data_IF_234174366678
#
_entry.id   IF_234174366678
#
_cell.length_a   1.000
_cell.length_b   1.000
_cell.length_c   1.000
_cell.angle_alpha   90.00
_cell.angle_beta   90.00
_cell.angle_gamma   90.00
#
_symmetry.space_group_name_H-M   'P 1'
#
loop_
_entity.id
_entity.type
_entity.pdbx_description
1 polymer ?
#
# COMPACT_ATOMS: atom_id res chain seq x y z
N UNK A 1 -3.22 8.82 -5.99
CA UNK A 1 -3.80 10.00 -5.66
C UNK A 1 -4.10 10.84 -7.33
N UNK A 2 -5.28 11.70 -7.68
CA UNK A 2 -5.15 12.61 -8.40
C UNK A 2 -5.27 14.26 -7.49
N UNK A 3 -4.68 14.87 -8.68
CA UNK A 3 -4.70 16.40 -8.35
C UNK A 3 -5.87 16.86 -8.84
N UNK A 4 -6.43 17.81 -8.17
CA UNK A 4 -7.43 18.97 -8.86
C UNK A 4 -6.87 19.92 -9.18
N UNK A 5 -7.80 20.98 -9.79
CA UNK A 5 -6.80 22.01 -11.02
C UNK A 5 -6.30 22.84 -9.95
N UNK A 6 -6.34 22.97 -8.62
CA UNK A 6 -5.95 23.87 -7.42
C UNK A 6 -4.32 22.89 -7.31
N UNK A 7 -4.32 21.72 -7.45
CA UNK A 7 -2.81 20.81 -7.74
C UNK A 7 -3.03 20.25 -6.11
N UNK A 8 -3.97 20.22 -5.15
CA UNK A 8 -4.09 19.71 -4.50
C UNK A 8 -4.49 18.02 -4.62
N UNK A 9 -4.06 17.32 -3.90
CA UNK A 9 -4.28 15.53 -4.31
C UNK A 9 -6.25 15.46 -3.37
N UNK A 10 -6.91 14.63 -4.70
CA UNK A 10 -8.12 14.95 -4.08
C UNK A 10 -8.93 13.67 -2.73
N UNK A 11 -8.02 13.14 -2.20
CA UNK A 11 -7.40 11.93 -1.58
C UNK A 11 -6.41 11.84 -0.82
N UNK A 12 -6.62 11.26 0.50
CA UNK A 12 -5.29 11.71 1.57
C UNK A 12 -4.66 10.63 1.48
N UNK A 13 -4.98 9.35 1.03
CA UNK A 13 -4.64 8.06 1.09
C UNK A 13 -3.11 7.86 1.17
N UNK A 14 -2.24 8.35 0.16
CA UNK A 14 -1.00 8.15 0.33
C UNK A 14 -0.59 9.18 1.70
N UNK A 15 -0.48 10.31 1.97
CA UNK A 15 -0.40 10.75 3.44
C UNK A 15 -0.70 9.99 4.69
N UNK A 16 -2.27 9.90 4.69
CA UNK A 16 -2.64 9.33 6.19
C UNK A 16 -2.26 7.88 6.35
N UNK A 17 -1.36 6.91 5.35
CA UNK A 17 -1.02 5.71 5.22
C UNK A 17 0.37 6.02 5.53
N UNK A 18 1.47 6.99 5.12
CA UNK A 18 2.92 7.33 5.22
C UNK A 18 3.00 7.77 6.88
N UNK A 19 1.68 8.25 7.48
CA UNK A 19 1.70 8.27 8.96
C UNK A 19 1.61 7.62 10.10
N UNK A 20 0.67 6.55 9.09
CA UNK A 20 0.30 5.37 9.66
C UNK A 20 0.84 4.01 9.30
N UNK A 21 1.09 3.36 8.22
CA UNK A 21 1.49 2.20 8.01
C UNK A 21 3.66 1.86 7.28
N UNK A 22 3.55 2.93 6.16
CA UNK A 22 4.36 2.74 5.45
C UNK A 22 5.75 3.21 6.46
N UNK A 23 5.83 4.13 7.27
CA UNK A 23 7.05 4.14 8.38
C UNK A 23 7.51 3.32 9.35
N UNK A 24 5.73 3.16 9.49
CA UNK A 24 5.92 2.01 11.11
C UNK A 24 6.52 0.68 10.82
N UNK A 25 5.53 -0.26 9.30
CA UNK A 25 6.58 -1.44 9.13
C UNK A 25 7.89 -1.79 8.80
N UNK A 26 8.42 -0.41 8.59
CA UNK A 26 10.14 -0.38 7.90
C UNK A 26 10.80 -0.37 9.26
N UNK A 27 10.41 0.43 10.24
CA UNK A 27 10.90 1.07 11.28
C UNK A 27 10.83 -0.74 12.46
N UNK A 28 9.76 -1.40 12.39
CA UNK A 28 9.45 -2.24 13.50
C UNK A 28 10.02 -3.76 12.59
N UNK A 29 10.43 -3.83 11.08
CA UNK A 29 11.58 -4.87 11.04
C UNK A 29 13.33 -4.29 11.32
N UNK A 30 13.54 -2.84 11.30
CA UNK A 30 14.93 -2.25 11.79
C UNK A 30 14.74 -2.54 12.76
N UNK A 31 14.08 -3.12 14.51
CA UNK A 31 14.18 -3.16 15.96
C UNK A 31 13.88 -4.88 15.89
N UNK A 32 14.30 -5.85 14.74
CA UNK A 32 14.34 -6.95 14.44
C UNK A 32 15.55 -7.69 13.56
N UNK A 33 17.18 -6.88 14.07
CA UNK A 33 17.89 -7.37 13.04
C UNK A 33 18.19 -8.28 12.20
N UNK A 34 17.57 -9.90 13.03
CA UNK A 34 17.86 -11.00 12.01
C UNK A 34 16.45 -10.98 11.02
N UNK A 35 15.60 -10.36 11.21
CA UNK A 35 14.17 -10.34 10.21
C UNK A 35 14.70 -9.97 8.90
N UNK A 36 13.98 -10.14 7.85
CA UNK A 36 14.36 -10.10 6.86
C UNK A 36 12.80 -9.90 5.85
N UNK A 37 12.75 -9.15 5.37
CA UNK A 37 11.19 -8.65 4.25
C UNK A 37 11.40 -8.12 3.46
N UNK A 38 10.73 -8.67 2.77
CA UNK A 38 10.50 -7.82 0.96
C UNK A 38 9.35 -6.66 1.07
N UNK A 39 9.79 -5.34 0.51
CA UNK A 39 9.08 -4.33 0.35
C UNK A 39 8.58 -3.71 -0.79
N UNK A 40 6.95 -3.74 -1.70
CA UNK A 40 6.56 -3.10 -2.63
C UNK A 40 6.28 -2.19 -2.50
N UNK A 41 7.00 -0.84 -3.32
CA UNK A 41 7.40 0.05 -3.21
C UNK A 41 6.49 0.71 -4.49
N UNK A 42 5.36 1.05 -4.85
CA UNK A 42 5.19 1.52 -6.04
C UNK A 42 5.74 2.54 -6.56
N UNK A 43 5.80 2.88 -7.85
CA UNK A 43 6.59 4.22 -8.90
C UNK A 43 5.38 5.63 -8.01
N UNK A 44 3.99 4.96 -8.47
CA UNK A 44 3.20 6.25 -7.71
C UNK A 44 3.13 6.73 -6.80
N UNK A 45 3.35 5.38 -5.86
CA UNK A 45 3.72 6.12 -4.16
C UNK A 45 4.50 6.82 -3.86
N UNK A 46 6.06 6.40 -4.44
CA UNK A 46 7.38 6.80 -4.26
C UNK A 46 7.47 8.96 -4.62
N UNK A 47 6.47 8.90 -6.05
CA UNK A 47 6.23 10.27 -6.20
C UNK A 47 5.08 10.91 -5.88
N UNK A 48 4.31 10.38 -5.07
CA UNK A 48 3.41 11.14 -4.60
C UNK A 48 4.24 11.57 -2.85
N UNK A 49 4.94 10.22 -2.49
CA UNK A 49 5.77 10.94 -1.32
C UNK A 49 6.61 12.10 -1.47
N UNK A 50 7.42 11.86 -2.55
CA UNK A 50 8.44 13.35 -2.66
C UNK A 50 7.86 14.30 -2.98
N UNK A 51 6.21 14.19 -3.62
CA UNK A 51 5.47 15.64 -3.96
C UNK A 51 4.98 16.20 -2.73
N UNK A 52 4.94 15.23 -1.90
CA UNK A 52 4.73 16.02 0.10
C UNK A 52 5.76 16.12 0.30
N UNK A 53 6.63 15.71 0.67
CA UNK A 53 8.28 16.16 0.85
C UNK A 53 8.43 17.30 0.51
N UNK A 54 7.64 17.70 -0.74
CA UNK A 54 8.46 18.88 -1.25
C UNK A 54 7.05 20.00 -1.47
N UNK A 55 6.28 19.92 -0.54
CA UNK A 55 5.00 20.66 0.04
C UNK A 55 3.85 20.69 -0.84
N UNK A 56 3.39 19.28 -1.37
CA UNK A 56 2.21 18.96 -1.71
C UNK A 56 1.56 18.49 -0.46
N UNK A 57 -0.03 19.06 -1.24
CA UNK A 57 -1.26 18.58 -0.59
C UNK A 57 -2.50 18.45 -0.77
N UNK A 58 -3.24 17.02 -0.14
CA UNK A 58 -4.38 16.71 -0.28
C UNK A 58 -5.61 18.04 0.36
N UNK A 59 -6.54 17.63 -0.27
CA UNK A 59 -7.64 18.17 0.36
C UNK A 59 -7.84 18.04 1.86
N UNK A 60 -8.02 16.98 2.39
CA UNK A 60 -7.60 16.92 4.14
C UNK A 60 -7.29 17.67 4.68
N UNK A 61 -5.79 18.04 4.56
CA UNK A 61 -4.92 18.79 4.67
C UNK A 61 -5.31 19.68 4.62
N UNK A 62 -5.99 20.73 3.47
CA UNK A 62 -6.43 21.57 3.00
C UNK A 62 -6.92 22.43 3.83
N UNK A 63 -8.47 21.52 3.93
CA UNK A 63 -9.53 21.59 5.14
C UNK A 63 -9.10 22.08 6.74
N UNK A 64 -8.25 20.78 6.74
CA UNK A 64 -7.63 21.36 8.44
C UNK A 64 -6.79 21.95 8.61
N UNK A 65 -6.36 22.48 7.94
CA UNK A 65 -5.50 24.35 7.96
C UNK A 65 -6.35 25.36 8.01
N UNK A 66 -7.49 25.26 7.29
CA UNK A 66 -8.41 26.43 7.61
C UNK A 66 -8.84 26.48 9.12
N UNK A 67 -8.49 27.67 9.56
CA UNK A 67 -9.22 28.21 10.81
C UNK A 67 -10.73 27.87 10.62
N UNK A 68 -11.32 27.09 12.04
CA UNK A 68 -12.58 26.89 12.28
C UNK A 68 -13.95 27.99 12.18
N UNK A 69 -13.09 29.12 12.77
CA UNK A 69 -13.36 30.01 12.87
C UNK A 69 -14.26 30.62 11.49
N UNK A 70 -13.38 30.53 10.76
CA UNK A 70 -13.74 30.98 9.02
C UNK A 70 -14.17 30.17 8.24
N UNK A 71 -14.61 28.57 8.58
CA UNK A 71 -15.09 28.15 7.73
C UNK A 71 -16.36 28.66 6.49
N UNK A 72 -16.32 28.00 5.56
CA UNK A 72 -17.84 28.04 5.11
C UNK A 72 -18.68 27.56 4.83
N UNK A 73 -19.60 27.36 4.84
CA UNK A 73 -20.98 26.32 4.46
C UNK A 73 -20.67 24.91 3.58
N UNK A 74 -20.24 25.43 3.09
CA UNK A 74 -19.64 24.51 1.66
C UNK A 74 -17.97 23.20 2.35
N UNK A 75 -16.96 24.47 2.92
CA UNK A 75 -15.77 23.96 4.02
C UNK A 75 -16.51 23.18 4.82
N UNK A 76 -17.84 23.61 5.47
CA UNK A 76 -18.02 22.67 6.75
C UNK A 76 -19.12 20.89 6.26
N UNK A 77 -19.52 21.58 5.08
CA UNK A 77 -19.93 20.34 4.73
C UNK A 77 -18.72 19.34 3.96
N UNK A 78 -17.78 19.52 3.34
CA UNK A 78 -16.86 18.94 3.09
C UNK A 78 -16.41 18.08 4.43
N UNK A 79 -16.51 18.85 5.65
CA UNK A 79 -15.61 18.42 6.78
C UNK A 79 -16.14 17.06 7.42
N UNK A 80 -17.27 17.48 7.44
CA UNK A 80 -18.69 16.28 7.97
C UNK A 80 -18.68 15.01 7.17
N UNK A 81 -18.76 15.24 5.80
CA UNK A 81 -18.81 14.12 4.93
C UNK A 81 -17.68 13.21 4.83
N UNK A 82 -16.42 13.80 4.99
CA UNK A 82 -15.10 13.11 5.24
C UNK A 82 -14.59 12.96 6.02
N UNK A 83 -14.57 13.59 7.01
CA UNK A 83 -13.41 13.43 8.30
C UNK A 83 -14.07 12.17 9.32
N UNK A 84 -14.26 11.46 8.55
CA UNK A 84 -14.72 10.20 9.61
C UNK A 84 -14.57 9.07 8.32
N UNK A 85 -13.74 9.36 6.99
CA UNK A 85 -13.25 8.54 6.31
C UNK A 85 -12.52 7.35 6.68
N UNK A 86 -12.71 6.38 7.99
CA UNK A 86 -11.60 6.10 9.19
C UNK A 86 -12.43 4.43 9.73
N UNK A 87 -11.38 3.59 9.78
CA UNK A 87 -12.42 2.49 10.72
C UNK A 87 -13.02 3.01 11.70
N UNK A 88 -14.12 2.26 11.64
CA UNK A 88 -15.13 2.39 13.26
C UNK A 88 -14.24 1.90 14.42
N UNK A 89 -13.16 0.91 14.83
CA UNK A 89 -12.65 0.47 15.86
C UNK A 89 -11.13 1.52 16.19
N UNK A 90 -11.05 2.42 15.07
CA UNK A 90 -9.84 3.44 15.14
C UNK A 90 -10.77 4.53 16.04
N UNK A 91 -11.85 5.38 15.73
CA UNK A 91 -12.60 6.01 15.88
C UNK A 91 -13.25 6.31 17.41
N UNK A 92 -13.18 4.72 17.88
CA UNK A 92 -13.83 4.41 19.11
C UNK A 92 -12.51 4.52 20.48
N UNK A 93 -11.20 4.92 19.36
CA UNK A 93 -10.02 4.99 20.33
C UNK A 93 -9.96 6.66 21.28
N UNK A 94 -11.13 7.55 20.63
CA UNK A 94 -11.22 8.65 20.72
C UNK A 94 -12.30 8.91 21.18
N UNK A 95 -12.36 9.58 22.50
CA UNK A 95 -14.22 9.60 22.95
C UNK A 95 -14.99 10.83 22.51
N UNK A 96 -14.23 12.05 22.42
CA UNK A 96 -14.41 13.10 21.42
C UNK A 96 -15.23 12.77 19.86
N UNK A 97 -14.28 11.85 19.13
CA UNK A 97 -14.46 11.62 17.78
C UNK A 97 -15.96 10.92 17.58
N UNK A 98 -15.83 9.60 18.70
CA UNK A 98 -17.14 9.51 19.05
C UNK A 98 -18.81 9.74 19.02
N UNK A 99 -18.21 11.21 19.96
CA UNK A 99 -19.28 12.14 20.29
C UNK A 99 -19.51 13.07 18.82
N UNK A 100 -18.70 13.26 18.03
CA UNK A 100 -19.16 13.96 16.80
C UNK A 100 -19.46 13.37 15.96
N UNK A 101 -19.67 11.87 15.32
CA UNK A 101 -19.60 11.19 14.77
C UNK A 101 -21.39 11.01 15.32
N UNK A 102 -21.52 10.88 16.19
CA UNK A 102 -23.19 10.50 17.10
C UNK A 102 -23.61 11.84 16.75
N UNK A 103 -23.34 12.65 16.60
CA UNK A 103 -24.04 14.13 16.48
C UNK A 103 -23.85 14.77 14.67
N UNK A 104 -23.16 13.81 13.83
CA UNK A 104 -22.94 14.54 12.99
C UNK A 104 -24.00 14.70 11.74
N UNK A 105 -25.29 13.89 11.56
CA UNK A 105 -26.60 14.33 11.20
C UNK A 105 -26.73 15.17 11.84
N UNK A 106 -27.21 16.25 12.94
CA UNK A 106 -27.62 16.76 13.39
C UNK A 106 -26.14 18.39 13.95
N UNK A 107 -25.80 18.00 12.72
CA UNK A 107 -24.53 19.05 12.59
C UNK A 107 -25.15 20.48 12.97
N UNK A 108 -26.17 21.20 12.30
CA UNK A 108 -26.67 22.27 12.42
C UNK A 108 -26.39 22.98 13.68
N UNK A 109 -26.40 22.27 15.04
CA UNK A 109 -25.75 22.89 16.30
C UNK A 109 -24.71 23.00 16.19
N UNK A 110 -23.57 22.39 15.54
CA UNK A 110 -22.24 22.26 15.73
C UNK A 110 -21.79 23.56 15.80
N UNK A 111 -20.98 23.80 17.10
CA UNK A 111 -19.67 25.22 16.90
C UNK A 111 -18.37 25.19 16.13
N UNK A 112 -18.23 26.32 15.83
CA UNK A 112 -16.51 26.47 15.43
C UNK A 112 -15.63 24.97 16.27
N UNK A 113 -15.81 24.91 17.46
CA UNK A 113 -15.18 24.14 18.22
C UNK A 113 -15.09 22.55 17.75
N UNK A 114 -16.13 22.62 17.39
CA UNK A 114 -16.56 20.96 17.24
C UNK A 114 -16.06 19.95 15.36
N UNK A 115 -16.00 21.37 14.90
CA UNK A 115 -15.15 21.69 13.65
C UNK A 115 -13.85 21.54 13.63
N UNK A 116 -12.96 22.07 14.82
CA UNK A 116 -11.93 22.25 14.66
C UNK A 116 -11.29 20.76 15.22
N UNK A 117 -12.40 20.13 16.49
CA UNK A 117 -11.54 18.98 17.29
C UNK A 117 -11.95 17.79 15.58
N UNK A 118 -12.89 17.70 15.17
CA UNK A 118 -12.90 17.15 13.71
C UNK A 118 -12.14 17.23 12.76
N UNK A 119 -11.14 18.38 12.56
CA UNK A 119 -10.09 18.71 11.87
C UNK A 119 -8.93 17.84 12.48
N UNK A 120 -8.28 18.09 13.84
CA UNK A 120 -7.30 17.85 14.49
C UNK A 120 -7.77 16.04 14.45
N UNK A 121 -8.91 15.51 14.92
CA UNK A 121 -9.49 14.26 15.05
C UNK A 121 -8.92 13.00 14.18
N UNK A 122 -9.51 13.54 12.71
CA UNK A 122 -9.41 12.96 11.95
C UNK A 122 -7.87 12.90 11.54
N UNK A 123 -6.75 13.40 11.92
CA UNK A 123 -5.35 13.34 11.30
C UNK A 123 -5.01 12.65 12.84
N UNK A 124 -4.73 12.37 13.47
CA UNK A 124 -5.39 11.60 14.72
C UNK A 124 -5.23 9.94 14.57
N UNK A 125 -6.38 10.38 14.19
CA UNK A 125 -6.95 8.90 14.08
C UNK A 125 -6.10 7.87 12.97
N UNK A 126 -5.20 8.71 12.34
CA UNK A 126 -4.35 8.38 10.55
C UNK A 126 -3.12 8.44 11.61
N UNK A 127 -2.59 8.88 12.45
CA UNK A 127 -1.45 8.53 13.01
C UNK A 127 -1.13 6.96 13.66
N UNK A 128 -0.15 6.36 13.56
CA UNK A 128 0.09 5.34 14.17
C UNK A 128 0.47 5.43 15.68
N UNK A 129 -0.06 4.68 16.52
CA UNK A 129 0.03 4.51 18.10
C UNK A 129 1.71 4.37 19.08
N UNK A 130 2.11 4.45 17.74
CA UNK A 130 3.95 4.30 18.46
C UNK A 130 4.30 5.74 18.08
N UNK A 131 3.62 6.78 17.56
CA UNK A 131 4.10 8.41 17.60
C UNK A 131 3.20 9.40 18.00
N UNK A 132 2.04 8.27 18.37
CA UNK A 132 0.92 8.87 19.20
C UNK A 132 1.27 8.87 20.82
N UNK A 133 2.16 8.01 20.93
CA UNK A 133 2.62 7.78 22.27
C UNK A 133 4.41 8.87 22.66
N UNK A 134 4.44 9.86 21.51
CA UNK A 134 5.72 10.25 21.77
C UNK A 134 5.60 11.75 21.69
N UNK A 135 5.89 12.83 22.29
CA UNK A 135 6.00 14.23 22.36
C UNK A 135 6.46 14.87 20.85
N UNK A 136 5.34 15.87 20.79
CA UNK A 136 4.28 16.70 20.85
C UNK A 136 2.86 16.01 20.92
N UNK A 137 2.75 14.92 20.25
CA UNK A 137 1.22 14.21 19.72
C UNK A 137 0.86 13.28 20.65
N UNK A 138 1.70 12.74 21.88
CA UNK A 138 1.20 12.69 23.12
C UNK A 138 0.33 13.43 23.91
N UNK A 139 0.82 15.19 24.06
CA UNK A 139 -0.08 15.36 24.51
C UNK A 139 -1.19 15.97 23.75
N UNK A 140 -1.65 15.82 22.74
CA UNK A 140 -2.92 16.28 21.68
C UNK A 140 -3.81 15.00 21.84
N UNK A 141 -2.83 14.11 22.23
CA UNK A 141 -4.18 12.59 22.77
C UNK A 141 -4.36 12.53 24.45
N UNK A 142 -3.57 13.06 25.18
CA UNK A 142 -4.18 13.44 26.71
C UNK A 142 -5.08 14.91 26.89
N UNK A 143 -5.11 15.83 25.76
CA UNK A 143 -5.86 16.82 25.63
C UNK A 143 -7.59 16.23 25.10
N UNK A 144 -7.27 15.25 24.44
CA UNK A 144 -8.49 14.95 23.87
C UNK A 144 -9.52 15.68 23.22
N UNK A 145 -9.84 17.14 23.66
CA UNK A 145 -10.67 17.71 22.92
C UNK A 145 -10.38 19.47 23.10
N UNK A 146 -11.55 20.07 22.69
CA UNK A 146 -11.17 21.72 22.85
C UNK A 146 -9.56 22.28 22.48
N UNK A 147 -9.03 21.58 21.19
CA UNK A 147 -7.99 21.92 20.37
C UNK A 147 -8.04 23.12 20.18
N UNK A 148 -6.78 23.90 19.95
CA UNK A 148 -6.58 24.99 19.24
C UNK A 148 -6.41 25.01 17.96
N UNK A 149 -5.91 25.84 17.46
CA UNK A 149 -5.36 26.42 15.57
C UNK A 149 -3.80 26.09 16.09
N UNK A 150 -3.30 26.44 16.70
CA UNK A 150 -1.76 25.78 17.07
C UNK A 150 -1.67 24.70 17.23
N UNK A 151 -2.46 23.54 17.86
CA UNK A 151 -2.47 22.23 18.02
C UNK A 151 -3.09 21.69 16.68
N UNK A 152 -3.42 21.96 15.56
CA UNK A 152 -3.44 21.72 14.23
C UNK A 152 -2.34 21.32 13.91
N UNK A 153 -1.53 22.80 13.72
CA UNK A 153 0.02 23.06 13.47
C UNK A 153 0.87 22.21 13.81
N UNK A 154 1.12 21.92 14.72
CA UNK A 154 1.81 20.38 15.71
C UNK A 154 1.72 19.71 15.40
N UNK A 155 0.37 19.24 15.35
CA UNK A 155 -0.09 17.73 14.63
C UNK A 155 0.78 17.63 12.70
N UNK A 156 0.23 18.79 11.95
CA UNK A 156 0.51 18.55 10.54
C UNK A 156 2.00 18.88 11.03
N UNK A 157 2.65 19.54 11.22
CA UNK A 157 3.70 19.33 11.19
C UNK A 157 4.77 18.13 11.80
N UNK A 158 4.63 17.38 13.02
CA UNK A 158 4.85 16.08 12.95
C UNK A 158 4.35 15.29 11.67
N UNK A 159 3.31 15.34 11.63
CA UNK A 159 2.95 14.50 9.52
C UNK A 159 3.95 14.94 9.15
N UNK A 160 4.13 15.96 9.01
CA UNK A 160 5.36 16.33 7.42
C UNK A 160 6.59 15.48 7.98
N UNK A 161 7.28 15.47 9.25
CA UNK A 161 8.63 14.96 9.22
C UNK A 161 8.37 13.74 9.19
N UNK A 162 6.98 13.13 9.32
CA UNK A 162 6.74 11.16 9.39
C UNK A 162 6.80 11.24 8.08
N UNK A 163 6.41 11.83 7.18
CA UNK A 163 6.33 11.63 5.60
C UNK A 163 7.73 11.32 4.94
N UNK A 164 8.37 12.60 5.52
CA UNK A 164 10.17 12.80 4.61
C UNK A 164 10.82 11.83 5.51
N UNK A 165 10.37 10.88 6.75
CA UNK A 165 11.15 9.56 6.46
C UNK A 165 11.10 8.70 5.97
N UNK A 166 9.66 8.39 5.17
CA UNK A 166 9.22 7.28 4.67
C UNK A 166 10.16 6.59 3.63
N UNK A 167 10.66 7.43 2.79
CA UNK A 167 11.64 7.05 1.54
C UNK A 167 13.17 6.67 2.11
N UNK A 168 13.83 7.76 3.33
CA UNK A 168 15.10 7.59 3.47
C UNK A 168 15.30 5.98 4.64
N UNK A 169 14.11 6.01 5.06
CA UNK A 169 14.29 4.60 6.06
C UNK A 169 14.46 3.49 5.42
N UNK A 170 13.59 3.03 4.50
CA UNK A 170 13.42 2.11 3.28
C UNK A 170 14.95 2.02 2.82
N UNK A 171 15.08 3.29 2.35
CA UNK A 171 16.39 3.14 1.23
C UNK A 171 17.37 2.59 2.24
N UNK A 172 17.56 3.08 3.51
CA UNK A 172 19.26 2.61 4.33
C UNK A 172 18.88 1.12 4.86
N UNK A 173 17.59 0.98 4.97
CA UNK A 173 17.64 -0.83 5.17
C UNK A 173 17.83 -1.43 4.25
N UNK A 174 17.58 -1.29 2.92
CA UNK A 174 18.00 -1.54 1.90
C UNK A 174 19.33 -1.98 1.31
N UNK A 175 19.74 -0.53 1.67
CA UNK A 175 21.09 -0.57 1.84
C UNK A 175 22.36 -1.53 2.84
N UNK A 176 21.50 -1.87 3.79
CA UNK A 176 22.04 -2.39 4.69
C UNK A 176 21.89 -3.89 5.05
N UNK A 177 21.24 -4.23 3.38
CA UNK A 177 20.93 -5.68 3.13
C UNK A 177 19.73 -6.83 4.61
N UNK A 178 18.72 -5.76 5.08
CA UNK A 178 18.04 -5.94 5.90
C UNK A 178 16.60 -6.01 5.63
N UNK A 179 16.51 -5.60 4.28
CA UNK A 179 15.36 -5.50 3.50
C UNK A 179 15.66 -5.71 2.09
N UNK A 180 14.98 -6.44 1.37
CA UNK A 180 14.72 -6.13 0.04
C UNK A 180 13.24 -5.58 -0.68
N UNK A 181 13.87 -4.10 -1.79
CA UNK A 181 12.82 -3.21 -2.25
C UNK A 181 12.49 -4.31 -3.72
N UNK A 182 11.10 -4.19 -4.18
CA UNK A 182 10.54 -4.48 -5.43
C UNK A 182 9.65 -3.22 -5.60
N UNK A 183 9.80 -2.92 -6.56
CA UNK A 183 8.64 -2.00 -7.39
C UNK A 183 7.53 -2.74 -8.56
N UNK A 184 7.02 -1.72 -9.30
CA UNK A 184 5.84 -2.33 -10.49
C UNK A 184 6.44 -1.55 -11.35
N UNK A 185 5.23 -2.05 -12.20
CA UNK A 185 5.66 -1.17 -13.80
C UNK A 185 5.04 0.55 -13.30
N UNK A 186 5.53 1.66 -13.97
CA UNK A 186 5.45 2.78 -13.51
C UNK A 186 4.05 3.45 -13.00
N UNK A 187 2.78 3.39 -14.03
CA UNK A 187 1.66 3.35 -13.73
C UNK A 187 0.34 2.35 -13.70
N UNK A 188 1.01 1.36 -13.05
CA UNK A 188 0.46 -0.23 -12.47
C UNK A 188 -0.70 -0.59 -13.37
N UNK A 189 0.11 -0.32 -14.64
CA UNK A 189 -0.77 -1.01 -15.53
C UNK A 189 -0.60 -3.03 -16.21
N UNK A 190 -1.70 -2.95 -16.82
CA UNK A 190 -1.79 -4.54 -16.47
C UNK A 190 -0.84 -5.26 -17.74
N UNK A 191 0.62 -5.40 -17.88
CA UNK A 191 1.31 -5.19 -18.80
C UNK A 191 1.15 -6.85 -20.24
N UNK A 192 0.59 -7.74 -19.55
CA UNK A 192 0.26 -8.59 -20.91
C UNK A 192 -0.75 -7.51 -22.34
N UNK A 193 -1.72 -6.56 -21.15
CA UNK A 193 -2.61 -5.90 -22.19
C UNK A 193 -2.52 -5.65 -22.34
N UNK A 194 -1.23 -4.26 -22.25
CA UNK A 194 -0.10 -2.93 -23.16
C UNK A 194 -0.19 -4.27 -24.29
N UNK A 195 1.36 -4.92 -23.75
CA UNK A 195 1.71 -5.46 -24.77
C UNK A 195 0.77 -5.90 -25.97
N UNK A 196 -0.19 -6.68 -25.67
CA UNK A 196 -1.15 -7.30 -26.84
C UNK A 196 -2.30 -7.94 -26.21
N UNK A 197 -3.52 -7.15 -26.50
CA UNK A 197 -4.46 -7.33 -25.69
C UNK A 197 -5.13 -9.00 -26.25
N UNK A 198 -4.89 -9.79 -27.36
CA UNK A 198 -5.22 -10.88 -27.56
C UNK A 198 -4.49 -11.72 -26.36
N UNK A 199 -3.41 -11.48 -25.70
CA UNK A 199 -2.92 -12.25 -24.46
C UNK A 199 -3.82 -12.76 -23.33
N UNK A 200 -5.32 -11.89 -23.42
CA UNK A 200 -6.42 -11.92 -22.58
C UNK A 200 -7.27 -13.32 -22.61
N UNK A 201 -6.71 -14.27 -24.13
CA UNK A 201 -7.39 -15.14 -24.33
C UNK A 201 -6.37 -16.43 -23.53
N UNK A 202 -4.81 -15.81 -23.63
CA UNK A 202 -4.23 -17.25 -22.90
C UNK A 202 -4.62 -17.43 -21.46
N UNK A 203 -4.76 -16.01 -21.01
CA UNK A 203 -5.17 -16.75 -19.30
C UNK A 203 -7.01 -17.23 -18.59
N UNK A 204 -7.65 -16.32 -20.00
CA UNK A 204 -9.11 -17.27 -20.09
C UNK A 204 -9.41 -17.33 -21.37
N UNK A 205 -9.59 -18.55 -21.54
CA UNK A 205 -9.87 -19.00 -22.83
C UNK A 205 -11.10 -18.38 -23.64
N UNK A 206 -12.12 -18.22 -22.53
CA UNK A 206 -13.42 -17.37 -22.94
C UNK A 206 -13.74 -16.34 -22.93
N UNK A 207 -12.70 -15.54 -22.63
CA UNK A 207 -12.28 -13.99 -22.61
C UNK A 207 -12.89 -13.48 -24.16
N UNK A 208 -13.84 -12.59 -23.92
CA UNK A 208 -14.32 -11.35 -24.87
C UNK A 208 -12.63 -10.79 -25.43
N UNK A 209 -12.64 -10.77 -26.62
CA UNK A 209 -11.39 -9.70 -27.15
C UNK A 209 -12.22 -8.72 -27.83
N UNK A 210 -11.25 -7.49 -27.38
CA UNK A 210 -11.95 -5.89 -28.11
C UNK A 210 -11.78 -6.51 -29.12
N UNK A 211 -12.75 -5.33 -30.65
CA UNK A 211 -12.72 -5.54 -31.96
C UNK A 211 -11.77 -4.98 -32.66
N UNK A 212 -11.14 -4.09 -31.81
CA UNK A 212 -9.58 -3.36 -32.50
C UNK A 212 -8.51 -3.99 -31.39
N UNK A 213 -7.96 -5.03 -31.94
CA UNK A 213 -6.63 -5.42 -31.27
C UNK A 213 -5.92 -4.31 -30.79
N UNK A 214 -5.93 -4.48 -29.68
CA UNK A 214 -4.59 -2.93 -29.16
C UNK A 214 -3.07 -4.04 -29.05
N UNK A 215 -2.14 -2.87 -29.04
CA UNK A 215 -1.15 -3.76 -29.50
C UNK A 215 0.38 -2.86 -28.68
N UNK A 216 0.97 -3.04 -27.79
CA UNK A 216 2.50 -1.54 -27.83
C UNK A 216 2.90 -2.17 -27.03
N UNK A 217 4.39 -3.34 -27.48
CA UNK A 217 4.85 -3.48 -26.58
C UNK A 217 6.16 -2.62 -26.42
N UNK A 218 6.20 -1.34 -27.13
CA UNK A 218 6.81 -0.41 -26.40
C UNK A 218 6.87 0.61 -25.34
N UNK A 219 5.07 0.75 -25.59
CA UNK A 219 5.05 1.36 -24.70
C UNK A 219 4.57 0.32 -22.59
N UNK A 220 4.28 -0.65 -22.84
CA UNK A 220 4.90 -1.66 -22.11
C UNK A 220 6.15 -1.52 -21.81
N UNK A 221 7.19 -1.73 -22.28
CA UNK A 221 8.49 -1.66 -21.84
C UNK A 221 8.84 -0.08 -21.19
N UNK A 222 8.33 0.81 -21.97
CA UNK A 222 8.91 2.05 -20.99
C UNK A 222 7.90 2.37 -19.85
N UNK A 223 7.27 1.48 -19.52
CA UNK A 223 6.28 1.62 -18.22
C UNK A 223 7.03 0.50 -16.85
N UNK A 224 8.02 -0.59 -17.63
CA UNK A 224 8.98 -1.13 -16.67
C UNK A 224 10.19 -0.60 -16.35
N UNK A 225 10.78 0.23 -17.15
CA UNK A 225 12.01 1.33 -17.55
C UNK A 225 11.98 1.85 -16.40
N UNK A 226 10.59 3.16 -16.80
CA UNK A 226 10.58 4.16 -16.16
C UNK A 226 9.96 3.92 -14.56
N UNK A 227 9.23 2.63 -14.98
CA UNK A 227 9.27 2.39 -13.14
C UNK A 227 10.36 2.14 -11.97
N UNK A 228 11.59 1.57 -12.86
CA UNK A 228 12.62 0.95 -12.31
C UNK A 228 13.48 2.49 -12.19
N UNK A 229 13.70 2.96 -13.03
CA UNK A 229 14.74 4.64 -12.62
C UNK A 229 13.59 5.04 -11.97
N UNK A 230 12.85 5.39 -11.69
CA UNK A 230 12.39 6.10 -10.35
C UNK A 230 12.49 5.74 -9.00
N UNK A 231 11.87 4.19 -8.96
CA UNK A 231 12.59 3.37 -7.87
C UNK A 231 14.18 3.92 -7.42
N UNK A 232 15.03 3.38 -8.31
CA UNK A 232 16.27 4.01 -8.86
C UNK A 232 16.68 5.19 -8.19
N UNK A 233 16.25 6.13 -8.38
CA UNK A 233 16.03 7.98 -8.26
C UNK A 233 15.96 8.12 -7.00
N UNK A 234 15.42 7.51 -6.09
CA UNK A 234 14.38 7.98 -5.10
C UNK A 234 15.45 7.09 -4.07
N UNK A 235 15.11 5.64 -3.99
CA UNK A 235 16.04 5.42 -3.43
C UNK A 235 17.17 4.46 -3.18
N UNK A 236 17.93 4.89 -4.41
CA UNK A 236 19.55 5.72 -4.65
C UNK A 236 20.06 3.71 -4.83
N UNK A 237 19.12 2.35 -5.18
CA UNK A 237 19.46 1.62 -5.62
C UNK A 237 18.57 1.00 -6.87
N UNK A 238 18.93 0.12 -8.29
CA UNK A 238 17.93 -0.04 -9.17
C UNK A 238 17.22 -1.87 -8.34
N UNK A 239 16.38 -1.96 -8.01
CA UNK A 239 15.24 -3.23 -7.62
C UNK A 239 15.64 -4.30 -8.94
N UNK A 240 16.00 -5.87 -8.44
CA UNK A 240 16.62 -6.55 -9.09
C UNK A 240 15.06 -7.78 -9.57
N UNK A 241 13.93 -7.65 -8.25
CA UNK A 241 12.87 -8.34 -7.90
C UNK A 241 11.23 -7.00 -8.54
N UNK A 242 10.76 -7.77 -9.55
CA UNK A 242 9.16 -6.65 -9.63
C UNK A 242 8.06 -7.50 -9.14
N UNK A 243 7.15 -6.81 -8.25
CA UNK A 243 5.59 -7.33 -8.51
C UNK A 243 5.09 -6.74 -10.03
N UNK A 244 4.45 -7.57 -10.96
CA UNK A 244 3.80 -7.56 -11.70
C UNK A 244 2.18 -7.01 -11.48
N UNK A 245 2.16 -5.78 -12.43
CA UNK A 245 1.01 -5.27 -11.69
C UNK A 245 -0.42 -6.30 -11.67
N UNK A 246 -1.24 -6.72 -10.64
CA UNK A 246 -2.27 -7.45 -9.72
C UNK A 246 -2.03 -9.07 -10.66
N UNK A 247 -0.33 -9.22 -10.50
CA UNK A 247 0.21 -10.74 -10.90
C UNK A 247 0.23 -10.98 -12.32
N UNK A 248 -0.44 -10.26 -13.48
CA UNK A 248 -0.37 -10.27 -14.24
C UNK A 248 1.13 -10.63 -15.32
N UNK A 249 0.71 -11.57 -15.76
CA UNK A 249 2.48 -12.34 -16.40
C UNK A 249 1.54 -12.69 -17.54
N UNK A 250 2.57 -12.74 -19.04
CA UNK A 250 3.15 -13.60 -19.76
C UNK A 250 4.19 -13.92 -20.93
N UNK A 251 4.67 -15.01 -21.12
CA UNK A 251 5.86 -15.06 -21.94
C UNK A 251 6.35 -14.18 -22.37
N UNK A 252 5.78 -13.10 -23.00
CA UNK A 252 6.48 -11.65 -23.73
C UNK A 252 6.68 -10.96 -22.58
N UNK A 253 5.83 -10.25 -21.48
CA UNK A 253 6.42 -9.35 -20.38
C UNK A 253 7.47 -10.08 -19.84
N UNK A 254 7.84 -11.17 -19.36
CA UNK A 254 8.58 -12.24 -19.06
C UNK A 254 9.87 -11.41 -19.69
N UNK A 255 9.99 -11.91 -20.77
CA UNK A 255 11.28 -11.14 -21.68
C UNK A 255 11.62 -9.56 -21.38
N UNK A 256 10.60 -8.73 -21.36
CA UNK A 256 11.05 -7.51 -20.96
C UNK A 256 11.62 -7.31 -19.55
N UNK A 257 10.85 -8.02 -18.37
CA UNK A 257 11.74 -7.86 -17.40
C UNK A 257 13.28 -8.59 -17.12
N UNK A 258 13.31 -9.52 -18.27
CA UNK A 258 14.46 -10.10 -18.48
C UNK A 258 15.72 -9.06 -18.93
N UNK A 259 15.59 -8.36 -20.10
CA UNK A 259 15.92 -7.30 -20.62
C UNK A 259 16.19 -6.38 -19.63
N UNK A 260 15.68 -5.74 -19.13
CA UNK A 260 15.50 -4.26 -17.69
C UNK A 260 16.17 -5.10 -16.71
N UNK A 261 16.79 -6.46 -16.46
CA UNK A 261 17.69 -6.46 -15.58
C UNK A 261 17.09 -7.34 -13.95
N UNK A 262 15.61 -7.04 -14.37
CA UNK A 262 14.90 -8.02 -13.16
C UNK A 262 15.27 -9.68 -13.42
N UNK A 263 15.50 -9.91 -12.19
CA UNK A 263 16.12 -11.52 -11.56
C UNK A 263 14.76 -12.14 -11.30
N UNK A 264 13.84 -11.65 -10.29
CA UNK A 264 12.87 -12.13 -10.06
C UNK A 264 11.39 -11.28 -9.66
N UNK A 265 10.27 -12.07 -10.24
CA UNK A 265 9.08 -11.87 -10.25
C UNK A 265 8.19 -12.50 -9.35
N UNK A 266 7.02 -11.96 -8.25
CA UNK A 266 6.22 -13.01 -7.84
C UNK A 266 4.59 -12.62 -8.49
N UNK A 267 3.91 -14.21 -8.31
CA UNK A 267 2.57 -14.11 -8.95
C UNK A 267 1.60 -14.87 -8.41
N UNK A 268 0.73 -15.28 -8.56
CA UNK A 268 -0.26 -16.00 -7.93
C UNK A 268 -0.68 -17.51 -8.37
N UNK A 269 -0.60 -18.03 -7.36
CA UNK A 269 -0.80 -20.04 -7.65
C UNK A 269 -1.13 -20.54 -9.04
N UNK A 270 -2.46 -20.25 -9.01
CA UNK A 270 -2.88 -19.77 -9.92
C UNK A 270 -2.77 -19.58 -11.65
N UNK A 271 -1.91 -19.03 -11.69
CA UNK A 271 -0.87 -18.89 -12.88
C UNK A 271 -0.43 -19.68 -13.24
N UNK A 272 0.36 -20.61 -11.51
CA UNK A 272 1.31 -21.55 -11.77
C UNK A 272 1.05 -22.82 -12.10
N UNK A 273 -0.44 -23.28 -11.41
CA UNK A 273 -1.56 -24.32 -11.89
C UNK A 273 -2.31 -23.95 -13.45
N UNK A 274 -2.62 -23.06 -13.87
CA UNK A 274 -2.53 -23.61 -15.13
C UNK A 274 -1.24 -23.99 -16.36
N UNK A 275 -0.08 -22.93 -15.80
CA UNK A 275 0.93 -22.66 -16.34
C UNK A 275 1.31 -24.53 -16.80
N UNK A 276 1.35 -25.33 -15.77
CA UNK A 276 1.77 -27.00 -15.62
C UNK A 276 -0.01 -28.06 -15.87
N UNK A 277 -0.51 -26.76 -16.29
CA UNK A 277 -1.98 -28.04 -16.97
C UNK A 277 -2.07 -29.12 -15.53
N UNK A 278 -2.16 -28.25 -14.57
CA UNK A 278 -3.07 -28.85 -13.08
C UNK A 278 -3.84 -28.42 -12.73
N UNK A 279 -4.87 -29.08 -12.13
CA UNK A 279 -6.42 -28.46 -11.17
C UNK A 279 -5.78 -27.70 -10.43
N UNK A 280 -6.18 -26.70 -9.87
CA UNK A 280 -5.84 -25.63 -8.95
C UNK A 280 -5.18 -26.04 -7.60
N UNK A 281 -4.39 -26.12 -6.73
CA UNK A 281 -3.77 -26.41 -5.32
C UNK A 281 -5.19 -26.68 -4.60
N UNK A 282 -4.90 -28.14 -4.55
CA UNK A 282 -5.57 -28.42 -2.92
C UNK A 282 -4.97 -28.46 -2.04
N UNK A 283 -6.46 -28.34 -0.64
CA UNK A 283 -5.78 -28.11 0.56
C UNK A 283 -6.62 -28.96 1.24
N UNK A 284 -5.79 -29.31 2.26
CA UNK A 284 -6.36 -30.23 2.71
C UNK A 284 -7.49 -29.46 4.61
N UNK A 285 -8.32 -29.97 5.43
CA UNK A 285 -9.07 -29.54 6.18
C UNK A 285 -8.91 -28.38 6.93
N UNK A 286 -7.13 -28.10 7.13
CA UNK A 286 -6.73 -26.91 7.74
C UNK A 286 -6.65 -25.89 6.73
N UNK A 287 -6.58 -25.93 5.54
CA UNK A 287 -6.33 -25.10 4.20
C UNK A 287 -4.95 -25.09 3.83
N UNK A 288 -4.45 -26.03 4.20
CA UNK A 288 -3.06 -26.34 4.03
C UNK A 288 -2.58 -26.66 2.48
N UNK A 289 -2.20 -26.31 1.20
CA UNK A 289 -1.75 -26.80 0.44
C UNK A 289 -1.00 -28.27 0.26
N UNK A 290 -1.82 -28.96 -0.25
CA UNK A 290 -1.84 -31.08 0.17
C UNK A 290 -0.22 -31.39 -1.02
N UNK A 291 0.29 -30.65 -2.28
CA UNK A 291 2.03 -30.67 -2.97
C UNK A 291 2.44 -29.22 -2.11
N UNK A 292 3.09 -28.91 -1.31
CA UNK A 292 3.67 -27.84 -0.95
C UNK A 292 5.11 -27.62 -1.79
N UNK A 293 5.60 -28.23 -2.17
CA UNK A 293 6.69 -28.90 -2.90
C UNK A 293 6.65 -28.17 -4.29
N UNK A 294 5.71 -28.51 -4.89
CA UNK A 294 5.15 -27.64 -6.29
C UNK A 294 4.91 -26.31 -5.89
N UNK A 295 4.29 -25.58 -5.00
CA UNK A 295 4.07 -24.78 -5.13
C UNK A 295 4.94 -23.24 -4.35
N UNK A 296 5.55 -24.01 -3.06
CA UNK A 296 6.75 -23.05 -2.43
C UNK A 296 7.99 -23.36 -2.74
N UNK A 297 8.13 -23.94 -4.23
CA UNK A 297 9.93 -23.67 -5.06
C UNK A 297 9.80 -22.70 -6.08
N UNK A 298 10.40 -21.75 -6.08
CA UNK A 298 10.80 -20.56 -7.28
C UNK A 298 11.05 -21.49 -8.54
N UNK A 299 10.27 -21.19 -9.49
CA UNK A 299 10.23 -21.74 -10.81
C UNK A 299 10.62 -20.69 -11.38
N UNK A 300 11.74 -21.21 -13.13
CA UNK A 300 12.05 -20.38 -13.75
C UNK A 300 11.56 -20.38 -14.85
N UNK A 301 11.49 -18.78 -15.45
CA UNK A 301 10.19 -18.81 -16.64
C UNK A 301 11.50 -19.12 -18.16
N UNK A 302 11.42 -20.03 -19.07
CA UNK A 302 12.61 -20.24 -19.82
C UNK A 302 12.24 -19.06 -20.93
N UNK A 303 13.24 -18.19 -21.21
CA UNK A 303 13.31 -17.34 -22.05
C UNK A 303 14.60 -17.86 -22.97
N UNK A 304 16.05 -18.02 -22.50
CA UNK A 304 17.74 -18.22 -22.65
C UNK A 304 17.94 -18.71 -21.89
N UNK A 305 19.04 -19.30 -21.96
CA UNK A 305 19.80 -19.69 -20.69
C UNK A 305 20.19 -19.36 -19.82
N UNK A 306 20.70 -17.37 -20.29
CA UNK A 306 21.47 -16.02 -19.61
C UNK A 306 20.62 -15.67 -19.37
N UNK A 307 18.95 -15.58 -19.44
CA UNK A 307 17.89 -14.48 -18.93
C UNK A 307 17.35 -14.84 -18.46
N UNK A 308 16.87 -16.07 -17.23
CA UNK A 308 15.95 -16.93 -16.52
C UNK A 308 15.87 -15.93 -15.56
N UNK A 309 14.41 -15.39 -15.35
CA UNK A 309 13.95 -14.60 -14.21
C UNK A 309 13.20 -15.91 -13.82
N UNK A 310 13.67 -15.59 -12.52
CA UNK A 310 12.78 -16.72 -10.99
C UNK A 310 11.42 -16.25 -10.88
N UNK A 311 10.45 -16.93 -11.06
CA UNK A 311 9.04 -16.85 -10.44
C UNK A 311 8.70 -17.39 -8.98
N UNK A 312 8.21 -16.23 -8.44
CA UNK A 312 7.48 -17.02 -6.91
C UNK A 312 6.36 -16.97 -7.09
N UNK A 313 5.37 -17.86 -6.42
CA UNK A 313 4.14 -17.94 -6.87
C UNK A 313 3.69 -18.15 -4.83
N UNK A 314 2.32 -17.43 -4.94
CA UNK A 314 1.76 -17.05 -3.21
C UNK A 314 0.82 -17.60 -3.43
N UNK A 315 1.04 -18.37 -2.38
CA UNK A 315 -0.38 -18.99 -1.38
C UNK A 315 -1.16 -17.76 -1.40
N UNK A 316 -2.48 -17.95 -2.09
CA UNK A 316 -3.35 -16.92 -2.48
C UNK A 316 -4.48 -16.99 -0.88
N UNK A 317 -4.38 -18.35 -0.44
CA UNK A 317 -5.27 -18.31 1.08
C UNK A 317 -4.83 -17.44 1.67
N UNK A 318 -3.20 -17.61 2.40
CA UNK A 318 -2.35 -16.65 3.25
C UNK A 318 -2.44 -15.54 3.12
N UNK A 319 -2.09 -15.18 1.86
CA UNK A 319 -1.69 -13.81 1.47
C UNK A 319 -3.20 -13.04 1.67
N UNK A 320 -4.31 -13.67 1.12
CA UNK A 320 -5.70 -13.00 1.29
C UNK A 320 -6.44 -12.95 2.59
N UNK A 321 -6.05 -13.73 3.62
CA UNK A 321 -6.08 -13.60 5.07
C UNK A 321 -5.32 -12.03 5.64
N UNK A 322 -4.22 -11.95 5.45
CA UNK A 322 -4.37 -10.46 5.56
C UNK A 322 -4.68 -9.08 5.16
N UNK A 323 -4.99 -9.11 3.58
CA UNK A 323 -5.72 -8.59 3.20
C UNK A 323 -6.75 -8.27 3.64
N UNK A 324 -7.61 -8.88 4.18
CA UNK A 324 -9.24 -9.13 3.93
C UNK A 324 -9.42 -9.84 5.19
N UNK A 325 -9.38 -10.78 5.56
CA UNK A 325 -9.61 -10.97 6.93
C UNK A 325 -9.14 -10.92 8.37
N UNK A 326 -8.02 -10.42 8.73
CA UNK A 326 -7.36 -10.14 9.44
C UNK A 326 -7.95 -8.77 9.96
N UNK A 327 -8.31 -7.64 9.50
CA UNK A 327 -8.99 -6.16 9.89
C UNK A 327 -9.94 -6.54 10.53
N UNK A 328 -10.36 -7.35 10.74
CA UNK A 328 -11.77 -8.11 11.11
C UNK A 328 -11.33 -8.53 12.83
N UNK A 329 -10.25 -8.90 13.15
CA UNK A 329 -9.32 -10.06 14.27
C UNK A 329 -9.17 -8.63 15.49
N UNK A 330 -8.64 -9.68 16.61
CA UNK A 330 -7.92 -8.64 16.85
C UNK A 330 -6.63 -8.89 16.72
N UNK A 331 -5.20 -8.01 16.68
CA UNK A 331 -4.09 -8.32 16.39
C UNK A 331 -3.67 -9.42 16.94
N UNK A 332 -3.63 -10.29 18.04
CA UNK A 332 -3.35 -11.82 19.45
C UNK A 332 -3.89 -12.17 18.18
N UNK A 333 -5.21 -12.41 18.13
CA UNK A 333 -5.82 -13.35 17.05
C UNK A 333 -5.30 -13.28 15.74
N UNK A 334 -5.07 -12.18 14.89
CA UNK A 334 -4.57 -12.33 13.47
C UNK A 334 -3.21 -13.10 13.24
N UNK A 335 -1.96 -12.68 14.24
CA UNK A 335 -1.14 -13.16 14.63
C UNK A 335 -1.25 -14.38 14.69
N UNK A 336 -1.43 -15.27 15.65
CA UNK A 336 -1.83 -16.45 15.86
C UNK A 336 -1.99 -16.87 14.72
N UNK A 337 -3.02 -17.30 14.23
CA UNK A 337 -3.87 -17.15 12.86
C UNK A 337 -2.35 -17.81 11.63
N UNK A 338 -2.12 -16.65 11.24
CA UNK A 338 -1.11 -16.22 10.58
C UNK A 338 0.76 -17.46 11.17
N UNK A 339 0.74 -17.19 12.43
CA UNK A 339 1.46 -17.94 12.33
C UNK A 339 1.47 -19.56 12.56
N UNK A 340 0.33 -19.72 12.91
CA UNK A 340 -0.11 -21.17 12.68
C UNK A 340 -0.19 -21.39 11.50
N UNK A 341 -0.78 -20.75 9.87
CA UNK A 341 -0.82 -21.25 9.07
C UNK A 341 0.68 -20.96 8.24
N UNK A 342 1.55 -20.54 9.07
CA UNK A 342 3.04 -20.33 8.20
C UNK A 342 3.65 -21.97 8.53
N UNK A 343 3.18 -22.02 9.98
CA UNK A 343 4.21 -23.22 10.79
C UNK A 343 4.17 -24.83 10.14
N UNK A 344 2.08 -24.46 10.01
CA UNK A 344 1.85 -25.58 9.03
C UNK A 344 1.90 -25.88 7.60
N UNK A 345 2.68 -24.86 7.12
CA UNK A 345 3.40 -24.60 5.23
C UNK A 345 4.64 -25.22 5.61
N UNK A 346 5.13 -24.83 6.60
CA UNK A 346 6.70 -25.02 6.67
C UNK A 346 7.18 -26.34 6.93
N UNK A 347 6.43 -27.02 7.88
CA UNK A 347 6.39 -28.46 8.53
C UNK A 347 6.34 -29.66 6.77
N UNK A 348 5.38 -29.22 5.57
CA UNK A 348 5.46 -30.20 4.78
C UNK A 348 6.31 -29.33 4.08
N UNK A 349 7.26 -28.18 3.72
CA UNK A 349 8.51 -28.25 3.42
C UNK A 349 9.34 -29.34 3.68
#
# INVERSE_FOLDING_TARGET
>A
DTKNDDGYYTRPWVRVHATKDYLDMVELVSDYPEMKATFNLTPVLLRQLEDFSNGAKDLYWYYTEIDADILTPDDKKFIISRFFDTNPKVIARFPRYVELRNSSQNSSSWTNQDYRDLQLLFNLAWTDPKYLAQEPLKNLVSKGRDFSEDDKFVLLNEHSKLIDKVIPTHAELWKTGQIEITTTPYAHPILPLIFDTNLASVGDIGAELPKNRFSKPTDAAIQVEKGLDLAEELLGQRPTGMWPAEGAVSQEVLGMFAKEGIKWIATGEHVLSKSLDIPTFKRNTKGIVTNPEVLYTPWYGQLNRQDDVAIFFRDLSISDQVGFTYSGMSPEMAVADMMTALELSLIHI
#
